data_IF_993305980777
#
_entry.id   IF_993305980777
#
_cell.length_a   1.000
_cell.length_b   1.000
_cell.length_c   1.000
_cell.angle_alpha   90.00
_cell.angle_beta   90.00
_cell.angle_gamma   90.00
#
_symmetry.space_group_name_H-M   'P 1'
#
loop_
_entity.id
_entity.type
_entity.pdbx_description
1 polymer ?
#
# COMPACT_ATOMS: atom_id res chain seq x y z
N UNK A 1 -21.68 11.38 -15.82
CA UNK A 1 -20.87 11.92 -14.37
C UNK A 1 -19.97 12.16 -14.40
N UNK A 2 -19.30 13.48 -14.24
CA UNK A 2 -18.65 14.06 -13.82
C UNK A 2 -17.72 13.29 -12.56
N UNK A 3 -16.42 13.14 -12.73
CA UNK A 3 -15.53 12.19 -11.43
C UNK A 3 -15.14 13.10 -10.60
N UNK A 4 -15.90 13.12 -9.63
CA UNK A 4 -15.26 14.13 -8.59
C UNK A 4 -13.97 14.04 -7.77
N UNK A 5 -12.66 13.92 -8.71
CA UNK A 5 -11.75 13.96 -8.09
C UNK A 5 -11.34 14.83 -7.03
N UNK A 6 -11.84 14.12 -5.62
CA UNK A 6 -11.82 15.20 -4.64
C UNK A 6 -10.62 13.69 -3.53
N UNK A 7 -9.42 14.92 -3.96
CA UNK A 7 -8.06 14.22 -2.69
C UNK A 7 -8.24 14.58 -1.49
N UNK A 8 -9.37 13.60 -0.75
CA UNK A 8 -9.75 13.56 0.59
C UNK A 8 -8.56 13.65 2.04
N UNK A 9 -8.39 14.70 2.78
CA UNK A 9 -7.32 13.99 3.59
C UNK A 9 -7.78 14.04 4.87
N UNK A 10 -8.33 13.21 5.68
CA UNK A 10 -8.48 12.85 6.93
C UNK A 10 -7.80 13.32 7.88
N UNK A 11 -7.16 14.61 8.21
CA UNK A 11 -6.52 15.10 9.01
C UNK A 11 -7.17 15.41 10.23
N UNK A 12 -7.26 14.47 11.04
CA UNK A 12 -8.10 14.37 12.48
C UNK A 12 -7.44 16.04 13.19
N UNK A 13 -8.44 16.41 13.51
CA UNK A 13 -7.67 17.61 14.41
C UNK A 13 -7.66 17.98 15.82
N UNK A 14 -6.99 16.71 16.35
CA UNK A 14 -6.84 16.66 17.69
C UNK A 14 -6.21 17.76 18.80
N UNK A 15 -7.03 18.83 18.79
CA UNK A 15 -6.80 19.94 20.00
C UNK A 15 -6.79 19.41 21.24
N UNK A 16 -6.16 18.77 22.31
CA UNK A 16 -5.72 18.20 23.33
C UNK A 16 -4.38 18.76 23.65
N UNK A 17 -4.64 19.42 25.23
CA UNK A 17 -3.29 19.74 26.31
C UNK A 17 -1.59 19.17 25.85
N UNK A 18 -0.53 19.66 26.32
CA UNK A 18 0.47 19.52 27.32
C UNK A 18 0.62 18.52 28.38
N UNK A 19 1.31 17.30 27.69
CA UNK A 19 1.77 16.85 29.10
C UNK A 19 3.69 15.91 28.32
N UNK A 20 4.62 16.19 29.52
CA UNK A 20 5.90 15.75 28.81
C UNK A 20 5.81 13.83 28.89
N UNK A 21 6.21 13.32 27.47
CA UNK A 21 7.32 12.58 27.69
C UNK A 21 7.85 12.96 26.14
N UNK A 22 9.24 11.96 26.18
CA UNK A 22 9.63 11.60 24.97
C UNK A 22 9.55 9.94 24.80
N UNK A 23 10.76 9.31 23.81
CA UNK A 23 11.12 9.50 22.90
C UNK A 23 10.69 8.28 21.80
N UNK A 24 10.39 8.34 19.97
CA UNK A 24 10.23 8.18 19.37
C UNK A 24 10.22 8.08 17.56
N UNK A 25 11.65 7.12 17.67
CA UNK A 25 12.22 6.71 16.19
C UNK A 25 11.69 7.44 14.76
N UNK A 26 12.78 8.14 14.26
CA UNK A 26 13.45 7.74 12.89
C UNK A 26 14.07 6.76 12.34
N UNK A 27 14.74 6.60 11.03
CA UNK A 27 15.90 5.80 10.68
C UNK A 27 16.18 5.96 9.25
N UNK A 28 17.46 6.15 8.50
CA UNK A 28 17.40 5.84 7.02
C UNK A 28 19.34 5.54 6.76
N UNK A 29 19.01 5.09 4.97
CA UNK A 29 20.66 4.67 4.86
C UNK A 29 20.80 5.77 3.21
N UNK A 30 21.68 5.53 2.42
CA UNK A 30 23.40 5.97 2.84
C UNK A 30 24.06 5.98 1.58
N UNK A 31 25.20 6.63 1.66
CA UNK A 31 26.30 6.76 0.58
C UNK A 31 26.16 7.21 -0.67
N UNK A 32 26.92 7.50 -1.45
CA UNK A 32 28.80 8.61 -1.22
C UNK A 32 28.84 9.02 -2.52
N UNK A 33 29.39 9.98 -2.53
CA UNK A 33 30.81 10.76 -2.98
C UNK A 33 31.02 12.41 -3.50
N UNK A 34 32.14 13.12 -3.23
CA UNK A 34 33.00 13.88 -3.77
C UNK A 34 32.79 15.03 -3.88
N UNK A 35 32.64 15.89 -3.37
CA UNK A 35 33.47 17.23 -4.25
C UNK A 35 34.19 17.80 -2.48
N UNK A 36 35.05 18.48 -2.98
CA UNK A 36 36.15 20.04 -1.94
C UNK A 36 35.29 21.07 -2.19
N UNK A 37 35.82 22.05 -1.00
CA UNK A 37 35.78 23.22 -1.12
C UNK A 37 36.69 23.55 0.01
N UNK A 38 37.39 24.99 -0.03
CA UNK A 38 38.25 25.22 1.60
C UNK A 38 37.97 26.86 1.05
N UNK A 39 37.84 26.75 2.71
CA UNK A 39 38.10 28.66 2.62
C UNK A 39 38.80 28.25 4.32
N UNK A 40 39.73 29.20 4.88
CA UNK A 40 40.85 29.23 5.63
C UNK A 40 40.18 29.76 7.22
N UNK A 41 40.88 29.33 8.53
CA UNK A 41 41.53 29.88 9.30
C UNK A 41 40.76 31.24 9.94
N UNK A 42 40.68 30.77 10.98
CA UNK A 42 41.03 30.60 12.27
C UNK A 42 40.62 30.45 13.44
N UNK A 43 41.71 29.28 14.46
CA UNK A 43 41.61 29.55 16.19
C UNK A 43 40.20 30.02 16.96
N UNK A 44 39.61 29.05 17.82
CA UNK A 44 40.08 27.78 17.80
C UNK A 44 38.45 26.92 18.37
N UNK A 45 38.55 25.95 19.70
CA UNK A 45 38.67 24.72 19.63
C UNK A 45 38.48 23.65 19.64
N UNK A 46 38.95 22.61 20.64
CA UNK A 46 38.82 20.99 21.03
C UNK A 46 37.10 20.75 20.62
N UNK A 47 36.48 19.87 19.26
CA UNK A 47 35.31 19.22 19.70
C UNK A 47 35.98 17.47 19.59
N UNK A 48 35.27 17.01 21.01
CA UNK A 48 35.07 15.06 20.80
C UNK A 48 34.35 14.45 20.25
N UNK A 49 34.69 13.90 18.80
CA UNK A 49 33.95 13.27 18.25
C UNK A 49 33.61 11.88 19.01
N UNK A 50 32.40 11.17 19.58
CA UNK A 50 32.18 10.63 19.98
C UNK A 50 30.91 9.54 19.90
N UNK A 51 30.88 8.68 18.48
CA UNK A 51 29.91 7.94 17.85
C UNK A 51 29.74 7.30 18.69
N UNK A 52 29.01 6.56 19.00
CA UNK A 52 28.69 5.13 19.63
C UNK A 52 27.22 4.26 18.48
N UNK A 53 27.62 3.57 17.85
CA UNK A 53 27.45 2.17 17.07
C UNK A 53 26.50 1.58 17.88
N UNK A 54 25.39 1.08 17.98
CA UNK A 54 24.68 -0.57 18.09
C UNK A 54 23.94 -0.86 16.93
N UNK A 55 24.91 -2.11 16.53
CA UNK A 55 24.17 -2.78 15.64
C UNK A 55 23.06 -3.70 16.37
N UNK A 56 21.81 -3.52 15.21
CA UNK A 56 21.14 -4.73 15.64
C UNK A 56 21.56 -5.15 13.99
N UNK A 57 21.34 -6.83 13.94
CA UNK A 57 20.62 -7.66 12.78
C UNK A 57 19.67 -8.17 12.76
N UNK A 58 18.86 -8.48 11.79
CA UNK A 58 18.15 -9.49 11.40
C UNK A 58 17.99 -9.85 9.94
N UNK A 59 18.38 -11.41 9.59
CA UNK A 59 18.46 -11.70 8.42
C UNK A 59 17.40 -12.22 7.75
N UNK A 60 16.65 -12.03 6.25
CA UNK A 60 16.00 -12.37 5.37
C UNK A 60 15.05 -14.21 5.66
N UNK A 61 14.17 -14.02 5.06
CA UNK A 61 13.79 -15.06 4.65
C UNK A 61 12.70 -14.88 3.50
N UNK A 62 12.85 -15.72 2.46
CA UNK A 62 12.46 -15.59 1.19
C UNK A 62 10.70 -15.58 0.70
N UNK A 63 10.17 -14.94 0.22
CA UNK A 63 8.61 -15.32 -0.69
C UNK A 63 8.43 -13.59 -1.11
N UNK A 64 7.46 -13.91 -2.30
CA UNK A 64 7.10 -12.64 -3.28
C UNK A 64 5.90 -12.05 -2.81
N UNK A 65 6.37 -10.44 -2.34
CA UNK A 65 5.31 -9.93 -2.17
C UNK A 65 6.16 -7.71 -2.41
N UNK A 66 6.07 -7.45 -3.04
CA UNK A 66 6.12 -6.17 -3.44
C UNK A 66 7.00 -5.26 -1.58
N UNK A 67 8.00 -5.10 -1.51
CA UNK A 67 8.70 -4.59 -0.28
C UNK A 67 9.70 -3.44 -0.73
N UNK A 68 9.04 -2.45 -0.80
CA UNK A 68 9.52 -0.99 -0.62
C UNK A 68 10.00 -0.47 0.92
N UNK A 69 11.19 -0.74 0.94
CA UNK A 69 12.38 -0.56 2.33
C UNK A 69 12.45 1.15 2.29
N UNK A 70 11.52 1.51 3.35
CA UNK A 70 11.17 3.33 3.48
C UNK A 70 11.94 3.24 5.07
N UNK A 71 12.63 4.21 5.10
CA UNK A 71 12.97 4.24 6.73
C UNK A 71 12.54 5.78 6.99
N UNK A 72 13.10 6.98 6.36
CA UNK A 72 12.90 8.11 6.56
C UNK A 72 14.12 8.84 7.96
N UNK A 73 14.62 9.22 7.53
CA UNK A 73 15.84 9.73 8.95
C UNK A 73 15.30 10.50 9.81
N UNK A 74 16.61 10.25 11.33
CA UNK A 74 16.46 11.31 12.09
C UNK A 74 18.19 11.59 12.10
N UNK A 75 18.49 12.80 11.79
CA UNK A 75 19.53 13.51 12.57
C UNK A 75 19.13 14.45 13.05
N UNK A 76 19.08 14.33 14.41
CA UNK A 76 19.15 15.33 15.66
C UNK A 76 20.27 15.91 15.66
N UNK A 77 19.82 17.12 15.06
CA UNK A 77 21.27 17.99 15.83
C UNK A 77 20.74 18.39 16.82
N UNK A 78 21.64 17.96 18.10
CA UNK A 78 21.74 18.64 19.23
C UNK A 78 22.97 19.72 19.66
N UNK A 79 22.47 20.98 19.18
CA UNK A 79 23.23 22.08 19.28
C UNK A 79 23.75 22.49 20.25
N UNK A 80 24.64 22.18 21.23
CA UNK A 80 24.66 22.68 22.65
C UNK A 80 25.51 24.35 22.17
N UNK A 81 24.76 25.04 23.19
CA UNK A 81 25.11 26.28 22.98
C UNK A 81 25.58 26.82 24.31
N UNK A 82 26.68 27.35 24.72
CA UNK A 82 27.33 28.08 25.92
C UNK A 82 26.87 29.42 25.71
N UNK A 83 25.81 29.90 26.64
CA UNK A 83 25.49 31.50 26.89
C UNK A 83 26.48 31.79 27.86
N UNK A 84 26.83 32.97 27.68
CA UNK A 84 27.77 33.65 28.35
C UNK A 84 27.54 34.88 29.09
N UNK A 85 26.94 35.28 28.05
CA UNK A 85 26.12 37.32 28.72
C UNK A 85 25.01 36.95 28.43
N UNK A 86 24.13 38.04 28.73
CA UNK A 86 22.73 38.20 28.43
C UNK A 86 22.20 38.97 27.26
N UNK A 87 23.10 39.96 26.87
CA UNK A 87 22.66 40.02 25.12
C UNK A 87 23.02 38.81 24.14
N UNK A 88 23.85 37.94 24.44
CA UNK A 88 23.62 36.63 23.47
C UNK A 88 22.16 35.96 23.47
N UNK A 89 21.42 35.99 24.56
CA UNK A 89 20.06 35.65 24.32
C UNK A 89 19.08 36.30 23.23
N UNK A 90 19.83 37.83 23.29
CA UNK A 90 18.63 38.86 22.55
C UNK A 90 19.05 38.60 20.79
N UNK A 91 20.20 38.40 20.33
CA UNK A 91 21.03 37.83 19.72
C UNK A 91 20.57 36.42 18.86
N UNK A 92 20.41 35.63 19.77
CA UNK A 92 19.82 34.23 19.28
C UNK A 92 18.37 34.13 18.64
N UNK A 93 17.36 34.83 19.52
CA UNK A 93 16.13 35.63 19.13
C UNK A 93 16.13 35.85 17.82
N UNK A 94 16.79 37.21 17.94
CA UNK A 94 17.05 37.46 16.53
C UNK A 94 17.44 36.52 15.12
N UNK A 95 18.62 35.59 15.22
CA UNK A 95 18.88 35.26 14.69
C UNK A 95 17.66 33.98 14.14
N UNK A 96 17.32 33.40 15.27
CA UNK A 96 16.16 32.45 14.68
C UNK A 96 14.76 33.12 13.83
N UNK A 97 14.29 34.40 14.55
CA UNK A 97 13.86 35.32 13.27
C UNK A 97 14.00 35.24 11.92
N UNK A 98 15.20 35.75 11.92
CA UNK A 98 15.92 36.35 10.32
C UNK A 98 16.33 34.69 9.61
N UNK A 99 16.30 33.53 10.38
CA UNK A 99 16.15 32.48 9.80
C UNK A 99 15.00 31.83 8.92
N UNK A 100 13.81 31.96 10.45
CA UNK A 100 12.68 31.89 9.36
C UNK A 100 12.06 32.82 8.51
N UNK A 101 12.41 33.65 8.72
CA UNK A 101 11.78 34.64 7.49
C UNK A 101 12.66 34.25 6.09
N UNK A 102 13.98 33.98 6.23
CA UNK A 102 14.60 33.61 4.92
C UNK A 102 13.85 32.28 4.10
N UNK A 103 13.54 31.25 5.03
CA UNK A 103 12.83 30.29 4.37
C UNK A 103 11.44 30.51 4.17
N UNK A 104 10.44 31.51 4.63
CA UNK A 104 9.77 32.29 3.93
C UNK A 104 9.85 32.66 2.88
N UNK A 105 10.72 33.49 2.74
CA UNK A 105 10.89 34.55 1.87
C UNK A 105 11.15 33.77 0.48
N UNK A 106 12.00 32.74 0.38
CA UNK A 106 11.90 31.58 -0.96
C UNK A 106 10.96 31.06 -1.29
N UNK A 107 9.93 30.81 -0.39
CA UNK A 107 8.77 30.36 -0.65
C UNK A 107 8.05 31.47 -0.91
N UNK A 108 8.09 32.60 -0.45
CA UNK A 108 6.95 33.66 -0.99
C UNK A 108 7.97 34.37 -2.67
N UNK A 109 8.88 33.98 -2.78
CA UNK A 109 9.40 34.06 -4.43
C UNK A 109 8.82 33.14 -5.31
N UNK A 110 8.43 32.51 -4.91
CA UNK A 110 7.71 31.56 -6.15
C UNK A 110 6.54 31.79 -6.10
N UNK A 111 5.45 32.09 -5.06
CA UNK A 111 4.15 32.40 -4.97
C UNK A 111 2.70 31.28 -4.83
N UNK A 112 3.39 30.25 -4.42
CA UNK A 112 2.31 29.32 -4.23
C UNK A 112 1.25 29.58 -3.06
N UNK A 113 0.01 29.43 -4.09
CA UNK A 113 -1.52 29.73 -2.92
C UNK A 113 -1.49 29.00 -2.00
N UNK A 114 -0.81 27.60 -1.96
CA UNK A 114 -0.67 26.16 -1.30
C UNK A 114 0.83 25.60 -0.91
N UNK A 115 0.54 25.56 0.50
CA UNK A 115 2.03 24.69 0.65
C UNK A 115 1.43 23.80 2.06
N UNK A 116 1.88 22.75 1.60
CA UNK A 116 2.58 21.33 2.06
C UNK A 116 3.36 20.59 3.14
N UNK A 117 2.61 20.59 4.23
CA UNK A 117 4.70 20.32 4.86
C UNK A 117 3.61 18.54 6.08
N UNK A 118 4.84 18.03 6.06
CA UNK A 118 4.57 16.87 6.80
C UNK A 118 4.77 16.96 8.67
N UNK A 119 5.19 18.11 8.42
CA UNK A 119 5.41 18.79 10.10
C UNK A 119 5.18 19.79 10.56
N UNK A 120 5.21 20.23 11.89
CA UNK A 120 4.15 21.21 12.35
C UNK A 120 5.37 22.52 11.49
N UNK A 121 4.37 23.56 11.32
CA UNK A 121 4.50 25.26 11.04
C UNK A 121 4.64 26.18 12.15
N UNK A 122 6.07 26.75 12.42
CA UNK A 122 5.92 27.56 13.42
C UNK A 122 4.90 28.99 13.17
N UNK A 123 4.15 29.57 14.28
CA UNK A 123 3.45 30.75 14.22
C UNK A 123 3.84 31.69 13.77
N UNK A 124 5.26 32.00 13.80
CA UNK A 124 5.93 33.17 12.90
C UNK A 124 5.80 32.73 11.48
N UNK A 125 6.06 31.69 11.38
CA UNK A 125 6.01 31.42 9.91
C UNK A 125 4.83 31.45 9.13
N UNK A 126 3.81 30.93 9.71
CA UNK A 126 2.41 31.13 10.05
C UNK A 126 2.00 32.78 9.72
N UNK A 127 2.20 33.26 9.95
CA UNK A 127 1.78 34.78 10.29
C UNK A 127 2.72 35.54 9.10
N UNK A 128 3.80 35.00 8.18
CA UNK A 128 5.04 35.39 7.21
C UNK A 128 3.87 34.53 5.65
N UNK A 129 3.67 33.49 6.11
CA UNK A 129 2.87 32.93 5.04
C UNK A 129 1.39 33.51 4.71
N UNK A 130 0.80 34.10 6.13
CA UNK A 130 -0.30 34.60 5.50
C UNK A 130 -0.51 36.24 5.42
N UNK A 131 0.20 37.13 5.71
CA UNK A 131 0.56 38.29 4.66
C UNK A 131 0.82 37.89 3.63
N UNK A 132 1.32 37.29 2.78
CA UNK A 132 1.62 36.90 1.58
C UNK A 132 0.41 35.78 0.66
N UNK A 133 -0.92 35.75 2.00
CA UNK A 133 -2.16 34.92 1.25
C UNK A 133 -1.49 33.67 0.93
N UNK A 134 -0.64 32.98 1.58
CA UNK A 134 -0.28 31.78 1.55
C UNK A 134 -0.57 30.90 2.23
N UNK A 135 -1.90 29.87 2.24
CA UNK A 135 -2.48 28.99 3.05
C UNK A 135 -1.80 27.11 3.09
N UNK A 136 -0.94 27.40 4.49
CA UNK A 136 -0.28 26.02 4.89
C UNK A 136 -0.98 25.16 5.45
N UNK A 137 -1.09 23.70 5.21
CA UNK A 137 -1.07 22.64 5.55
C UNK A 137 -0.11 22.25 6.49
N UNK A 138 -0.26 21.93 7.97
CA UNK A 138 0.74 21.54 9.03
C UNK A 138 0.40 19.60 8.78
N UNK A 139 1.39 19.11 9.35
CA UNK A 139 1.16 17.39 9.14
C UNK A 139 0.72 16.63 8.31
N UNK A 140 0.73 17.03 7.17
CA UNK A 140 0.30 15.73 5.88
C UNK A 140 1.08 14.81 6.26
N UNK A 141 -0.15 13.29 5.99
CA UNK A 141 0.83 12.40 5.94
C UNK A 141 1.62 11.84 4.85
N UNK A 142 2.57 11.35 4.86
CA UNK A 142 3.24 10.96 3.52
C UNK A 142 3.05 10.01 2.18
N UNK A 143 2.00 9.08 2.57
CA UNK A 143 1.19 8.16 1.69
C UNK A 143 0.27 9.37 0.74
N UNK A 144 -0.42 10.79 1.82
CA UNK A 144 -1.18 11.83 1.23
C UNK A 144 -0.43 12.86 0.04
N UNK A 145 0.52 13.41 0.99
CA UNK A 145 1.83 14.14 0.13
C UNK A 145 2.21 13.12 -1.31
N UNK A 146 2.37 11.90 -1.56
CA UNK A 146 2.40 10.99 -2.54
C UNK A 146 1.47 11.54 -3.71
N UNK A 147 -0.32 11.51 -2.75
CA UNK A 147 -1.20 11.50 -3.88
C UNK A 147 -1.54 12.64 -4.47
N UNK A 148 -1.09 14.01 -3.68
CA UNK A 148 -1.08 15.19 -4.14
C UNK A 148 -0.88 15.92 -5.14
N UNK A 149 1.15 15.04 -5.27
CA UNK A 149 2.05 15.62 -6.12
C UNK A 149 1.87 15.25 -7.00
N UNK A 150 0.66 13.65 -7.03
CA UNK A 150 0.19 13.01 -8.47
C UNK A 150 -1.14 13.52 -9.05
N UNK A 151 -2.38 13.96 -8.45
CA UNK A 151 -2.70 14.98 -8.54
C UNK A 151 -2.80 16.29 -8.80
N UNK A 152 -1.75 17.08 -8.26
CA UNK A 152 -1.69 18.59 -9.06
C UNK A 152 -0.43 18.65 -9.84
N UNK A 153 0.62 17.77 -10.09
CA UNK A 153 1.88 17.69 -10.82
C UNK A 153 3.04 18.14 -9.78
N UNK A 154 3.05 18.68 -8.46
CA UNK A 154 3.66 19.43 -7.86
C UNK A 154 4.98 18.24 -7.28
N UNK A 155 6.16 18.76 -7.31
CA UNK A 155 6.91 17.94 -6.87
C UNK A 155 7.57 18.27 -5.44
N UNK A 156 8.16 17.14 -4.65
CA UNK A 156 8.52 16.84 -3.36
C UNK A 156 9.77 17.59 -3.15
N UNK A 157 9.84 18.54 -2.89
CA UNK A 157 11.47 19.07 -2.22
C UNK A 157 11.58 19.46 -0.99
N UNK A 158 12.89 18.91 -0.20
CA UNK A 158 13.28 18.79 1.28
C UNK A 158 13.77 20.06 1.68
N UNK A 159 14.38 20.81 0.76
CA UNK A 159 14.97 22.66 1.17
C UNK A 159 14.43 23.38 0.47
N UNK A 160 14.25 24.47 1.19
CA UNK A 160 13.47 25.60 0.33
C UNK A 160 14.59 26.38 -0.94
N UNK A 161 15.74 26.48 -0.19
CA UNK A 161 16.90 27.13 -1.15
C UNK A 161 17.05 26.18 -2.90
N UNK A 162 16.84 25.04 -2.84
CA UNK A 162 16.44 24.24 -3.84
C UNK A 162 15.67 24.13 -4.61
N UNK A 163 14.40 24.79 -4.33
CA UNK A 163 13.10 25.45 -5.28
C UNK A 163 12.93 26.26 -6.44
N UNK A 164 12.48 25.78 -7.33
CA UNK A 164 12.28 26.24 -8.82
C UNK A 164 10.90 26.44 -9.08
N UNK A 165 10.59 27.14 -10.31
CA UNK A 165 9.20 27.31 -10.86
C UNK A 165 8.34 25.79 -11.52
N UNK A 166 9.67 25.58 -11.69
CA UNK A 166 9.26 24.08 -11.89
C UNK A 166 8.43 23.24 -11.04
N UNK A 167 9.28 23.02 -9.82
CA UNK A 167 8.63 22.19 -8.65
C UNK A 167 6.99 22.55 -8.25
N UNK A 168 6.04 23.77 -8.87
CA UNK A 168 4.98 24.50 -8.26
C UNK A 168 3.98 23.47 -9.48
N UNK A 169 3.43 22.77 -8.71
CA UNK A 169 2.06 22.33 -9.47
C UNK A 169 0.67 23.23 -9.51
N UNK A 170 0.54 23.66 -10.90
CA UNK A 170 -0.24 24.37 -11.07
C UNK A 170 -1.56 23.62 -11.94
N UNK A 171 -1.91 22.15 -11.37
CA UNK A 171 -2.69 21.47 -11.90
C UNK A 171 -3.99 21.17 -10.70
N UNK A 172 -3.88 22.00 -9.76
CA UNK A 172 -4.89 22.17 -9.12
C UNK A 172 -6.13 22.99 -9.42
N UNK A 173 -7.58 22.82 -9.11
CA UNK A 173 -8.55 23.85 -9.56
C UNK A 173 -8.88 24.49 -8.34
N UNK A 174 -10.20 23.96 -7.26
CA UNK A 174 -10.31 24.00 -6.52
C UNK A 174 -9.72 23.58 -4.91
N UNK A 175 -9.50 24.42 -3.90
CA UNK A 175 -8.96 24.15 -3.06
C UNK A 175 -10.50 24.62 -1.91
N UNK A 176 -11.26 23.55 -1.51
CA UNK A 176 -12.04 23.81 -0.52
C UNK A 176 -11.49 23.36 1.36
N UNK A 177 -11.83 24.13 2.49
CA UNK A 177 -12.09 23.38 3.30
C UNK A 177 -13.41 23.28 4.13
N UNK A 178 -13.56 22.08 4.19
CA UNK A 178 -15.20 21.43 4.56
C UNK A 178 -15.29 20.58 5.95
N UNK A 179 -16.17 20.83 6.65
CA UNK A 179 -16.63 19.98 8.18
C UNK A 179 -17.03 18.96 7.70
N UNK A 180 -16.67 17.76 7.83
CA UNK A 180 -17.81 16.52 8.14
C UNK A 180 -18.03 15.90 9.31
N UNK A 181 -19.22 15.93 9.89
CA UNK A 181 -19.44 15.88 11.64
C UNK A 181 -18.86 16.58 12.30
N UNK A 182 -17.62 16.10 12.73
CA UNK A 182 -16.83 16.89 13.78
C UNK A 182 -15.40 17.40 12.98
N UNK A 183 -15.07 16.54 11.99
CA UNK A 183 -13.63 16.93 11.93
C UNK A 183 -13.33 18.31 10.52
N UNK A 184 -12.66 18.75 10.40
CA UNK A 184 -11.99 19.53 8.94
C UNK A 184 -11.43 18.66 8.07
N UNK A 185 -12.34 18.60 6.66
CA UNK A 185 -11.66 17.71 5.90
C UNK A 185 -11.09 19.11 4.82
N UNK A 186 -9.79 19.30 3.87
CA UNK A 186 -8.97 19.77 2.76
C UNK A 186 -9.79 18.96 2.12
N UNK A 187 -10.20 19.26 1.02
CA UNK A 187 -10.55 18.84 -0.44
C UNK A 187 -9.75 19.79 -1.43
N UNK A 188 -9.34 19.00 -2.61
CA UNK A 188 -8.37 19.33 -4.03
C UNK A 188 -9.33 18.98 -4.47
N UNK A 189 -9.97 19.72 -5.31
CA UNK A 189 -10.87 19.31 -6.67
C UNK A 189 -10.83 20.02 -8.12
N UNK A 190 -11.14 19.47 -8.56
CA UNK A 190 -11.23 20.28 -10.30
C UNK A 190 -9.61 20.35 -10.75
N UNK A 191 -8.78 19.24 -10.41
CA UNK A 191 -7.20 19.02 -11.05
C UNK A 191 -7.52 18.69 -12.44
N UNK A 192 -6.68 19.03 -13.33
CA UNK A 192 -6.50 19.00 -14.49
C UNK A 192 -6.30 17.38 -15.03
N UNK A 193 -5.42 16.99 -14.95
CA UNK A 193 -5.02 15.73 -15.06
C UNK A 193 -4.81 14.72 -13.66
N UNK A 194 -5.87 14.12 -12.79
CA UNK A 194 -5.77 13.26 -12.02
C UNK A 194 -5.12 12.50 -11.85
N UNK A 195 -4.07 11.94 -11.81
CA UNK A 195 -3.09 10.66 -11.69
C UNK A 195 -3.54 9.81 -10.33
N UNK A 196 -4.35 10.70 -9.36
CA UNK A 196 -4.58 10.33 -8.13
C UNK A 196 -6.20 10.82 -7.84
N UNK A 197 -6.92 10.32 -7.81
CA UNK A 197 -8.18 10.17 -7.03
C UNK A 197 -8.50 9.82 -5.69
N UNK A 198 -9.24 10.27 -4.96
CA UNK A 198 -10.00 9.60 -3.67
C UNK A 198 -11.38 9.60 -3.78
N UNK A 199 -12.39 8.40 -2.95
CA UNK A 199 -13.75 8.11 -2.60
C UNK A 199 -13.97 8.45 -1.54
N UNK A 200 -14.57 8.96 -0.98
CA UNK A 200 -15.11 9.15 0.47
C UNK A 200 -16.37 8.25 0.73
N UNK A 201 -15.72 7.27 1.16
CA UNK A 201 -16.47 6.57 2.09
C UNK A 201 -17.35 6.82 3.25
N UNK A 202 -18.90 7.10 3.33
CA UNK A 202 -19.37 6.98 4.61
C UNK A 202 -20.28 5.76 4.72
N UNK A 203 -20.66 5.37 6.21
CA UNK A 203 -21.32 3.96 6.76
C UNK A 203 -21.18 4.21 8.20
N UNK A 204 -22.34 3.58 9.10
CA UNK A 204 -22.37 3.50 10.11
C UNK A 204 -21.43 2.68 11.22
N UNK A 205 -21.02 1.60 10.47
CA UNK A 205 -19.67 0.63 11.01
C UNK A 205 -18.35 0.74 10.42
N UNK A 206 -17.16 1.07 10.95
CA UNK A 206 -16.05 0.50 10.52
C UNK A 206 -15.76 -0.56 9.76
N UNK A 207 -16.60 -1.80 10.39
CA UNK A 207 -15.99 -2.85 9.16
C UNK A 207 -16.65 -3.11 7.98
N UNK A 208 -17.89 -2.55 7.92
CA UNK A 208 -18.53 -2.28 6.39
C UNK A 208 -18.02 -1.47 5.84
N UNK A 209 -17.68 -0.58 6.18
CA UNK A 209 -16.12 0.17 5.58
C UNK A 209 -14.91 -0.26 4.94
N UNK A 210 -14.55 -1.01 5.68
CA UNK A 210 -13.36 -1.86 5.61
C UNK A 210 -13.59 -2.98 4.02
N UNK A 211 -15.24 -3.42 4.18
CA UNK A 211 -15.38 -4.48 3.26
C UNK A 211 -15.51 -3.43 1.78
N UNK A 212 -16.37 -2.48 2.04
CA UNK A 212 -16.42 -1.93 0.99
C UNK A 212 -15.50 -1.37 0.59
N UNK A 213 -14.71 -0.69 1.04
CA UNK A 213 -12.73 -0.58 0.67
C UNK A 213 -12.70 -1.88 -0.38
N UNK A 214 -12.47 -2.82 0.30
CA UNK A 214 -11.57 -4.21 -0.30
C UNK A 214 -12.85 -4.24 -1.79
N UNK A 215 -13.73 -4.12 -1.35
CA UNK A 215 -14.85 -4.89 -2.98
C UNK A 215 -14.68 -3.89 -4.12
N UNK A 216 -13.99 -2.41 -3.96
CA UNK A 216 -13.50 -1.70 -4.62
C UNK A 216 -12.28 -1.39 -5.31
N UNK A 217 -11.65 -1.85 -4.30
CA UNK A 217 -10.28 -2.12 -4.52
C UNK A 217 -10.45 -3.23 -5.55
N UNK A 218 -11.25 -4.53 -5.50
CA UNK A 218 -10.96 -5.71 -6.36
C UNK A 218 -11.80 -5.59 -7.37
N UNK A 219 -13.25 -4.67 -7.67
CA UNK A 219 -13.45 -3.91 -8.48
C UNK A 219 -12.50 -3.44 -9.57
N UNK A 220 -12.22 -2.18 -8.96
CA UNK A 220 -10.97 -1.32 -9.85
C UNK A 220 -9.79 -2.27 -10.40
N UNK A 221 -9.02 -3.59 -9.64
CA UNK A 221 -8.69 -4.40 -10.51
C UNK A 221 -8.82 -5.42 -11.54
N UNK A 222 -10.57 -5.61 -10.95
CA UNK A 222 -11.29 -6.46 -12.18
C UNK A 222 -11.43 -5.47 -13.64
N UNK A 223 -11.65 -4.11 -13.35
CA UNK A 223 -11.89 -3.27 -14.53
C UNK A 223 -10.56 -3.03 -15.02
N UNK A 224 -9.15 -2.88 -14.54
CA UNK A 224 -7.86 -2.39 -14.86
C UNK A 224 -7.72 -3.87 -15.67
N UNK A 225 -8.07 -5.12 -15.44
CA UNK A 225 -7.52 -6.58 -16.40
C UNK A 225 -8.79 -6.38 -17.48
N UNK A 226 -9.81 -5.92 -17.37
CA UNK A 226 -10.27 -5.98 -18.60
C UNK A 226 -9.98 -4.84 -19.63
N UNK A 227 -9.59 -4.02 -18.93
CA UNK A 227 -8.81 -2.64 -19.95
C UNK A 227 -7.76 -2.99 -20.78
N UNK A 228 -6.84 -3.66 -20.10
CA UNK A 228 -6.06 -4.39 -20.41
C UNK A 228 -6.09 -5.92 -21.65
N UNK A 229 -6.88 -6.69 -21.07
CA UNK A 229 -7.20 -7.89 -21.49
C UNK A 229 -8.85 -8.19 -21.88
N UNK A 230 -9.54 -7.46 -22.89
CA UNK A 230 -11.08 -7.57 -22.86
C UNK A 230 -11.36 -8.96 -23.63
N UNK A 231 -11.03 -9.81 -22.42
CA UNK A 231 -11.94 -11.03 -22.13
C UNK A 231 -12.46 -11.74 -21.29
N UNK A 232 -13.30 -12.36 -21.45
CA UNK A 232 -14.12 -12.85 -20.27
C UNK A 232 -14.55 -14.49 -20.21
N UNK A 233 -14.73 -14.43 -19.58
CA UNK A 233 -15.28 -16.01 -19.06
C UNK A 233 -16.70 -16.40 -18.23
N UNK A 234 -17.44 -17.47 -18.51
CA UNK A 234 -18.33 -17.60 -17.56
C UNK A 234 -18.42 -17.79 -16.51
N UNK A 235 -18.86 -17.01 -15.41
CA UNK A 235 -18.46 -17.40 -13.82
C UNK A 235 -19.39 -18.82 -13.04
N UNK A 236 -19.29 -18.99 -11.96
CA UNK A 236 -20.39 -19.87 -11.35
C UNK A 236 -19.82 -21.38 -11.43
N UNK A 237 -18.36 -21.71 -12.09
CA UNK A 237 -18.04 -22.82 -11.64
C UNK A 237 -17.47 -23.74 -13.40
N UNK A 238 -18.32 -22.71 -14.30
CA UNK A 238 -18.32 -23.21 -15.61
C UNK A 238 -17.36 -23.41 -16.29
N UNK A 239 -16.20 -22.42 -16.25
CA UNK A 239 -14.66 -22.64 -16.88
C UNK A 239 -14.12 -23.65 -16.44
N UNK A 240 -14.10 -23.90 -14.83
CA UNK A 240 -13.63 -25.29 -14.13
C UNK A 240 -14.06 -26.68 -14.80
N UNK A 241 -15.48 -26.66 -14.91
CA UNK A 241 -16.01 -28.11 -15.59
C UNK A 241 -15.48 -28.34 -17.10
N UNK A 242 -15.54 -26.67 -18.31
CA UNK A 242 -15.53 -26.81 -19.06
C UNK A 242 -13.88 -27.50 -19.56
N UNK A 243 -12.92 -26.74 -18.45
CA UNK A 243 -11.46 -27.29 -18.40
C UNK A 243 -11.22 -28.61 -17.22
N UNK A 244 -12.12 -29.12 -16.54
CA UNK A 244 -12.21 -30.90 -15.96
C UNK A 244 -12.36 -31.83 -17.43
N UNK A 245 -13.73 -31.25 -18.32
CA UNK A 245 -14.09 -31.91 -19.41
C UNK A 245 -12.82 -31.91 -20.73
N UNK A 246 -12.15 -31.30 -20.71
CA UNK A 246 -10.95 -31.21 -22.10
C UNK A 246 -9.74 -32.01 -21.76
N UNK A 247 -9.30 -31.32 -20.05
CA UNK A 247 -7.88 -32.18 -19.86
C UNK A 247 -8.88 -33.70 -19.45
N UNK A 248 -10.06 -34.32 -19.62
CA UNK A 248 -10.20 -35.44 -19.28
C UNK A 248 -10.84 -36.53 -20.81
N UNK A 249 -10.64 -35.85 -21.66
CA UNK A 249 -10.78 -35.81 -23.10
C UNK A 249 -9.16 -36.33 -23.82
N UNK A 250 -8.65 -34.97 -23.38
CA UNK A 250 -6.77 -35.25 -23.45
C UNK A 250 -6.00 -36.51 -22.84
N UNK A 251 -6.69 -36.73 -21.59
CA UNK A 251 -6.12 -37.73 -20.65
C UNK A 251 -6.79 -39.35 -21.57
N UNK A 252 -7.44 -39.28 -22.17
CA UNK A 252 -7.88 -40.65 -23.13
C UNK A 252 -6.95 -41.03 -24.37
N UNK A 253 -6.40 -39.49 -24.83
CA UNK A 253 -5.60 -39.33 -26.11
C UNK A 253 -4.39 -39.72 -25.56
N UNK A 254 -3.58 -39.90 -24.37
CA UNK A 254 -2.57 -39.94 -23.76
C UNK A 254 -2.18 -41.23 -23.64
N UNK A 255 -1.48 -42.13 -23.98
CA UNK A 255 -0.93 -43.67 -23.74
C UNK A 255 0.20 -43.51 -22.55
N UNK A 256 -0.35 -44.27 -21.51
CA UNK A 256 0.94 -44.48 -20.48
C UNK A 256 0.82 -43.63 -19.05
N UNK A 257 1.78 -44.08 -17.88
CA UNK A 257 0.93 -43.63 -16.57
C UNK A 257 0.78 -42.32 -16.40
N UNK A 258 1.22 -41.13 -17.19
CA UNK A 258 0.61 -40.37 -17.39
C UNK A 258 -0.95 -39.47 -17.17
N UNK A 259 -1.43 -40.27 -18.46
CA UNK A 259 -2.84 -40.77 -18.16
C UNK A 259 -3.70 -40.14 -16.92
N UNK A 260 -3.11 -41.10 -15.54
CA UNK A 260 -3.71 -41.08 -13.97
C UNK A 260 -3.74 -39.27 -13.82
N UNK A 261 -2.19 -38.84 -13.25
CA UNK A 261 -2.04 -37.46 -13.23
C UNK A 261 -2.87 -36.49 -13.81
N UNK A 262 -3.40 -36.52 -15.03
CA UNK A 262 -3.69 -35.80 -16.45
C UNK A 262 -5.34 -36.04 -15.80
N UNK A 263 -5.94 -36.81 -15.46
CA UNK A 263 -7.05 -37.35 -14.71
C UNK A 263 -7.70 -36.91 -13.58
N UNK A 264 -6.45 -37.19 -12.86
CA UNK A 264 -6.60 -36.63 -11.31
C UNK A 264 -6.75 -34.49 -11.39
N UNK A 265 -6.04 -33.78 -11.55
CA UNK A 265 -6.37 -32.76 -12.14
C UNK A 265 -7.46 -32.45 -12.30
N UNK A 266 -8.19 -33.16 -13.98
CA UNK A 266 -9.15 -32.50 -13.98
C UNK A 266 -10.38 -32.68 -12.96
N UNK A 267 -10.32 -33.84 -12.30
CA UNK A 267 -11.82 -34.34 -11.16
C UNK A 267 -11.20 -33.29 -10.02
N UNK A 268 -9.89 -32.66 -9.81
CA UNK A 268 -9.92 -31.56 -8.60
C UNK A 268 -10.19 -30.52 -8.82
N UNK A 269 -10.16 -29.79 -10.26
CA UNK A 269 -10.79 -28.34 -10.40
C UNK A 269 -12.15 -28.82 -10.03
N UNK A 270 -13.32 -29.71 -9.99
CA UNK A 270 -14.52 -29.43 -9.51
C UNK A 270 -14.82 -29.28 -9.02
N UNK A 271 -13.83 -29.34 -7.63
CA UNK A 271 -13.57 -28.75 -5.99
C UNK A 271 -14.66 -27.36 -5.80
N UNK A 272 -14.43 -26.63 -7.36
CA UNK A 272 -15.12 -25.43 -6.87
C UNK A 272 -16.19 -25.13 -7.14
N UNK A 273 -17.05 -25.95 -7.92
CA UNK A 273 -18.15 -26.07 -7.97
C UNK A 273 -18.45 -26.56 -7.04
N UNK A 274 -18.28 -27.72 -6.86
CA UNK A 274 -18.43 -28.41 -5.60
C UNK A 274 -19.12 -27.74 -4.14
N UNK A 275 -17.83 -26.78 -3.85
CA UNK A 275 -17.70 -26.06 -2.93
C UNK A 275 -18.81 -25.05 -3.02
N UNK A 276 -19.16 -24.42 -4.06
CA UNK A 276 -20.28 -23.33 -3.99
C UNK A 276 -21.59 -23.80 -3.56
N UNK A 277 -21.82 -25.10 -4.78
CA UNK A 277 -23.08 -25.95 -4.31
C UNK A 277 -22.78 -26.15 -2.74
N UNK A 278 -22.24 -26.76 -1.94
CA UNK A 278 -22.34 -26.81 -0.44
C UNK A 278 -22.50 -25.26 -0.16
N UNK A 279 -21.94 -24.55 -0.01
CA UNK A 279 -22.08 -23.32 0.26
C UNK A 279 -23.92 -22.31 0.51
N UNK A 280 -24.34 -23.12 -0.60
CA UNK A 280 -25.77 -22.79 -1.27
C UNK A 280 -26.44 -24.15 -0.18
N UNK A 281 -26.27 -25.22 0.64
CA UNK A 281 -27.00 -25.91 1.44
C UNK A 281 -27.52 -27.17 0.16
N UNK A 282 -27.65 -26.91 -1.02
CA UNK A 282 -28.27 -27.66 -2.10
C UNK A 282 -27.17 -29.14 -1.97
N UNK A 283 -27.82 -30.22 -2.67
CA UNK A 283 -27.35 -31.11 -3.15
C UNK A 283 -25.99 -31.63 -3.99
N UNK A 284 -24.67 -31.53 -3.24
CA UNK A 284 -24.00 -31.63 -4.23
C UNK A 284 -23.33 -32.65 -5.17
N UNK A 285 -23.75 -34.12 -4.81
CA UNK A 285 -23.85 -35.21 -5.86
C UNK A 285 -24.87 -34.80 -7.20
N UNK A 286 -26.41 -34.62 -6.41
CA UNK A 286 -27.15 -34.30 -7.81
C UNK A 286 -26.65 -33.06 -8.93
N UNK A 287 -26.46 -32.10 -8.11
CA UNK A 287 -26.21 -30.91 -9.12
C UNK A 287 -24.62 -30.95 -9.75
N UNK A 288 -23.86 -31.94 -9.21
CA UNK A 288 -22.64 -31.97 -9.58
C UNK A 288 -22.72 -33.12 -10.67
N UNK A 289 -23.61 -33.80 -11.04
CA UNK A 289 -23.86 -34.87 -11.75
C UNK A 289 -24.52 -34.34 -12.67
N UNK A 290 -25.89 -33.23 -12.74
CA UNK A 290 -26.26 -32.85 -13.59
C UNK A 290 -25.52 -31.93 -14.47
N UNK A 291 -24.94 -30.86 -13.40
CA UNK A 291 -23.73 -29.95 -14.71
C UNK A 291 -23.23 -30.60 -15.56
N UNK A 292 -22.22 -31.80 -14.98
CA UNK A 292 -21.70 -32.91 -15.51
C UNK A 292 -22.34 -33.26 -17.10
N UNK A 293 -23.21 -33.87 -16.72
CA UNK A 293 -24.53 -34.12 -17.69
C UNK A 293 -24.67 -33.32 -18.89
N UNK A 294 -24.65 -31.90 -18.21
CA UNK A 294 -25.03 -30.67 -19.23
C UNK A 294 -23.74 -30.54 -20.14
N UNK A 295 -22.68 -30.01 -19.54
CA UNK A 295 -21.51 -30.09 -20.10
C UNK A 295 -20.85 -31.05 -21.21
N UNK A 296 -21.55 -32.33 -20.89
CA UNK A 296 -21.31 -33.46 -22.27
C UNK A 296 -21.96 -32.87 -23.23
N UNK A 297 -22.79 -32.77 -23.47
CA UNK A 297 -23.30 -32.35 -24.35
C UNK A 297 -22.90 -30.71 -25.44
N UNK A 298 -22.71 -31.16 -26.88
CA UNK A 298 -22.02 -29.77 -27.40
C UNK A 298 -22.79 -28.45 -27.04
N UNK A 299 -21.84 -27.33 -27.26
CA UNK A 299 -22.62 -26.07 -27.21
C UNK A 299 -22.88 -26.14 -25.28
N UNK A 300 -23.05 -26.42 -24.41
CA UNK A 300 -23.37 -26.00 -23.15
C UNK A 300 -21.98 -25.95 -22.18
N UNK A 301 -21.10 -24.65 -22.48
CA UNK A 301 -20.24 -24.28 -21.66
C UNK A 301 -19.86 -23.68 -21.17
N UNK A 302 -21.54 -22.51 -21.16
CA UNK A 302 -21.65 -21.29 -20.27
C UNK A 302 -22.27 -22.12 -19.05
N UNK A 303 -23.07 -23.40 -18.79
CA UNK A 303 -23.47 -23.57 -18.00
C UNK A 303 -23.03 -23.36 -16.37
N UNK A 304 -23.41 -22.91 -15.55
CA UNK A 304 -22.76 -22.83 -14.29
C UNK A 304 -23.55 -23.26 -13.01
N UNK A 305 -23.38 -23.10 -11.36
CA UNK A 305 -23.93 -23.04 -10.62
C UNK A 305 -24.18 -21.89 -9.95
N UNK A 306 -25.78 -21.43 -10.22
CA UNK A 306 -25.77 -20.05 -9.88
C UNK A 306 -26.08 -20.14 -7.84
N UNK A 307 -25.23 -19.47 -7.18
CA UNK A 307 -24.45 -19.31 -5.89
C UNK A 307 -26.34 -18.65 -5.12
N UNK A 308 -26.73 -18.45 -5.72
CA UNK A 308 -28.22 -17.96 -4.74
C UNK A 308 -29.29 -19.13 -4.54
N UNK A 309 -29.90 -19.77 -5.70
CA UNK A 309 -30.99 -20.71 -5.77
C UNK A 309 -30.08 -22.05 -5.32
N UNK A 310 -28.83 -22.21 -5.71
CA UNK A 310 -27.67 -23.54 -5.71
C UNK A 310 -28.51 -24.45 -6.63
N UNK A 311 -29.03 -23.83 -8.15
CA UNK A 311 -29.83 -24.83 -9.34
C UNK A 311 -28.97 -24.07 -10.46
N UNK A 312 -28.42 -24.90 -11.63
CA UNK A 312 -27.70 -25.19 -13.14
C UNK A 312 -28.56 -23.89 -13.89
N UNK A 313 -27.75 -22.84 -14.37
CA UNK A 313 -28.36 -21.79 -15.24
C UNK A 313 -27.07 -21.46 -16.09
N UNK A 314 -27.69 -20.74 -17.31
CA UNK A 314 -26.44 -20.09 -17.89
C UNK A 314 -26.14 -19.13 -17.56
N UNK A 315 -24.81 -19.32 -17.23
CA UNK A 315 -23.62 -17.77 -16.91
C UNK A 315 -23.76 -16.26 -17.54
N UNK A 316 -24.36 -16.63 -18.70
CA UNK A 316 -23.95 -15.80 -20.15
C UNK A 316 -25.26 -14.53 -20.00
N UNK A 317 -26.59 -15.58 -19.47
CA UNK A 317 -28.34 -15.02 -19.19
C UNK A 317 -28.04 -14.34 -18.17
N UNK A 318 -27.52 -14.92 -16.76
CA UNK A 318 -27.42 -13.94 -15.50
C UNK A 318 -26.04 -13.17 -15.96
N UNK A 319 -25.11 -12.63 -16.77
CA UNK A 319 -24.67 -11.59 -16.63
C UNK A 319 -23.12 -12.35 -15.90
N UNK A 320 -23.01 -13.17 -15.12
CA UNK A 320 -21.63 -13.37 -14.46
C UNK A 320 -20.65 -13.70 -15.32
N UNK A 321 -19.98 -12.59 -15.22
CA UNK A 321 -18.55 -12.87 -15.87
C UNK A 321 -17.09 -12.54 -14.97
N UNK A 322 -16.17 -13.36 -15.66
CA UNK A 322 -14.95 -13.02 -14.73
C UNK A 322 -13.81 -12.93 -15.76
N UNK A 323 -12.90 -12.44 -15.46
CA UNK A 323 -11.49 -11.84 -16.83
C UNK A 323 -10.52 -13.12 -16.64
N UNK A 324 -10.62 -13.53 -17.89
CA UNK A 324 -9.57 -14.37 -18.40
C UNK A 324 -8.42 -14.67 -17.67
N UNK A 325 -7.97 -13.25 -17.84
CA UNK A 325 -6.48 -12.84 -16.85
C UNK A 325 -6.54 -13.35 -15.54
N UNK A 326 -7.40 -13.56 -14.69
CA UNK A 326 -7.39 -13.97 -13.62
C UNK A 326 -7.63 -15.58 -13.50
N UNK A 327 -7.88 -16.34 -13.75
CA UNK A 327 -8.35 -17.46 -14.18
C UNK A 327 -6.64 -18.39 -14.68
N UNK A 328 -6.60 -17.60 -15.53
CA UNK A 328 -5.11 -17.92 -16.35
C UNK A 328 -4.32 -17.77 -14.93
N UNK A 329 -4.27 -16.83 -14.13
CA UNK A 329 -2.95 -16.68 -12.67
C UNK A 329 -3.54 -17.53 -12.40
N UNK A 330 -4.61 -17.76 -11.39
CA UNK A 330 -4.96 -18.61 -10.27
C UNK A 330 -4.62 -20.19 -10.72
N UNK A 331 -5.02 -20.78 -12.18
CA UNK A 331 -4.84 -21.97 -12.57
C UNK A 331 -2.86 -22.02 -12.34
N UNK A 332 -2.26 -21.25 -13.10
CA UNK A 332 -0.56 -21.17 -13.27
C UNK A 332 -0.36 -21.50 -11.65
N UNK A 333 -0.81 -20.20 -10.52
CA UNK A 333 -0.34 -20.81 -9.37
C UNK A 333 -0.37 -21.84 -8.99
N UNK A 334 -1.36 -21.97 -8.72
CA UNK A 334 -2.19 -23.56 -8.35
C UNK A 334 -1.11 -24.44 -8.99
N UNK A 335 -0.82 -24.93 -9.78
CA UNK A 335 -0.03 -25.76 -10.45
C UNK A 335 1.28 -25.76 -9.85
N UNK A 336 1.88 -24.46 -9.98
CA UNK A 336 3.24 -24.11 -9.71
C UNK A 336 3.70 -24.61 -8.32
N UNK A 337 2.37 -24.16 -7.06
CA UNK A 337 2.77 -24.41 -6.14
C UNK A 337 2.29 -25.53 -5.79
N UNK A 338 1.71 -26.67 -6.31
CA UNK A 338 1.24 -28.11 -6.23
C UNK A 338 2.86 -28.82 -6.91
N UNK A 339 3.34 -28.21 -7.48
CA UNK A 339 4.93 -28.77 -8.16
C UNK A 339 5.62 -28.41 -7.27
N UNK A 340 5.67 -27.69 -6.79
CA UNK A 340 7.09 -26.85 -5.52
C UNK A 340 6.53 -28.12 -4.37
N UNK A 341 5.11 -28.26 -3.93
CA UNK A 341 5.00 -29.08 -2.75
C UNK A 341 5.70 -30.78 -3.07
N UNK A 342 4.97 -30.99 -4.55
CA UNK A 342 5.76 -32.62 -4.77
C UNK A 342 6.91 -32.65 -5.08
N UNK A 343 7.53 -30.86 -5.22
CA UNK A 343 9.50 -31.62 -5.04
C UNK A 343 10.17 -31.76 -3.82
N UNK A 344 9.24 -31.68 -2.79
CA UNK A 344 9.88 -31.59 -1.96
C UNK A 344 9.87 -33.52 -1.03
N UNK A 345 11.08 -34.01 -1.04
CA UNK A 345 11.15 -35.07 -0.65
C UNK A 345 11.42 -34.98 1.39
N UNK A 346 12.13 -34.39 1.10
CA UNK A 346 12.35 -34.43 3.36
C UNK A 346 11.81 -32.75 3.60
N UNK A 347 11.42 -32.36 4.98
CA UNK A 347 11.82 -31.24 5.46
C UNK A 347 12.89 -31.52 6.82
N UNK A 348 13.73 -31.04 6.48
CA UNK A 348 14.99 -31.13 7.74
C UNK A 348 14.98 -30.46 8.34
N UNK A 349 13.90 -30.12 9.85
CA UNK A 349 13.68 -28.85 10.31
C UNK A 349 14.77 -29.52 11.75
N UNK A 350 16.09 -28.82 11.48
CA UNK A 350 17.39 -28.08 12.80
C UNK A 350 16.65 -27.65 13.96
N UNK A 351 16.30 -28.21 14.70
CA UNK A 351 15.70 -28.19 15.72
C UNK A 351 17.21 -27.71 16.91
N UNK A 352 17.10 -26.28 16.99
CA UNK A 352 18.73 -25.92 17.93
C UNK A 352 18.01 -25.91 19.36
N UNK A 353 19.19 -27.58 19.91
CA UNK A 353 18.68 -27.65 21.40
C UNK A 353 18.93 -26.37 22.36
N UNK A 354 17.59 -26.02 22.95
CA UNK A 354 17.85 -25.14 24.29
C UNK A 354 18.91 -25.50 24.93
N UNK A 355 19.97 -24.23 25.23
CA UNK A 355 20.91 -24.70 26.16
C UNK A 355 21.23 -24.44 27.75
N UNK A 356 19.59 -24.43 28.41
CA UNK A 356 19.19 -24.00 29.29
C UNK A 356 18.24 -25.33 29.67
N UNK A 357 18.65 -26.59 29.61
CA UNK A 357 18.30 -27.33 30.54
C UNK A 357 19.46 -27.65 31.76
N UNK A 358 19.37 -27.35 32.49
CA UNK A 358 20.87 -27.56 33.61
C UNK A 358 21.03 -29.05 34.00
N UNK A 359 21.74 -29.31 33.69
CA UNK A 359 22.44 -30.78 34.25
C UNK A 359 22.24 -30.75 35.92
N UNK A 360 20.77 -31.03 36.16
CA UNK A 360 20.45 -31.34 37.54
C UNK A 360 21.48 -32.49 37.79
N UNK A 361 22.44 -32.55 38.32
CA UNK A 361 23.11 -33.99 38.97
C UNK A 361 22.55 -33.93 40.39
N UNK A 362 22.43 -35.58 41.08
CA UNK A 362 23.00 -35.99 42.37
C UNK A 362 22.07 -36.52 43.06
N UNK A 363 22.73 -37.81 44.26
CA UNK A 363 22.19 -38.63 44.69
C UNK A 363 22.69 -40.12 43.83
N UNK A 364 23.46 -40.67 44.26
CA UNK A 364 24.05 -41.31 45.49
C UNK A 364 23.03 -42.02 46.48
N UNK A 365 22.96 -43.22 46.49
CA UNK A 365 22.89 -44.60 46.96
C UNK A 365 23.05 -45.78 46.73
#
# INVERSE_FOLDING_TARGET
MVPVCAVTMATGLQMTRSSLSSPGTLSFLFCRTEAEVRIPSSRTSAWCLRCVCVCVCVCVCVCVCDCVCVCVCVCVCQTDIEISKEEDFARILQMEEEYIQQICEDIIRLKPDLVFTEKGISDLAQHYLMKANITAIRRVRKTDNNRIARACGARIVSRTDELREEDVGLGAGLFEVKKIGDEYFTFITECKDPKACSILLRGASKEILAEVERNLQDAMQVCRNVLLDPHLLPGGGAVEMAVSKRLTERSRSLTGVEQWPYRAVAQALEVIPRTLIQNCGASTIRVLTSLRAKHTQDNSVCWGVDGETGCLSDMSSLGIWEPLAVKAQTYKTAVETAILLLRIDDIVSGHKKNKDEPMGGQGAE
#
